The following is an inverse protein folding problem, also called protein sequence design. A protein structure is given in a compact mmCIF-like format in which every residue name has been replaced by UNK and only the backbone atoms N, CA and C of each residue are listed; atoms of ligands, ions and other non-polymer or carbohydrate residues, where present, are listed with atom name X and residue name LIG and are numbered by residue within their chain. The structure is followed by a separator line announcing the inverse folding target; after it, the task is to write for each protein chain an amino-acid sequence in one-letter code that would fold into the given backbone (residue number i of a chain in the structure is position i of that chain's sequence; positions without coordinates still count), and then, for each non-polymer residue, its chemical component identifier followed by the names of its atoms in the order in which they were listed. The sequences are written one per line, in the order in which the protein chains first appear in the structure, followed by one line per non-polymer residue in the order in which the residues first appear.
data_IF_900462692940
#
_entry.id   IF_900462692940
#
_cell.length_a   1.000
_cell.length_b   1.000
_cell.length_c   1.000
_cell.angle_alpha   90.00
_cell.angle_beta   90.00
_cell.angle_gamma   90.00
#
_symmetry.space_group_name_H-M   'P 1'
#
loop_
_entity.id
_entity.type
_entity.pdbx_description
1 polymer ?
#
# COMPACT_ATOMS: atom_id res chain seq x y z
N UNK A 1 -26.99 -10.93 -5.50
CA UNK A 1 -26.49 -9.52 -5.16
C UNK A 1 -25.43 -9.11 -6.38
N UNK A 2 -25.24 -7.84 -7.34
CA UNK A 2 -24.50 -7.51 -8.03
C UNK A 2 -23.73 -6.89 -7.53
N UNK A 3 -22.22 -7.16 -6.68
CA UNK A 3 -21.42 -6.46 -5.90
C UNK A 3 -20.53 -5.50 -7.22
N UNK A 4 -20.23 -4.18 -7.28
CA UNK A 4 -19.91 -3.43 -7.86
C UNK A 4 -18.47 -3.13 -6.87
N UNK A 5 -17.26 -3.57 -7.60
CA UNK A 5 -16.00 -3.35 -7.49
C UNK A 5 -15.63 -2.32 -7.26
N UNK A 6 -15.67 -1.77 -6.26
CA UNK A 6 -14.35 -0.63 -6.30
C UNK A 6 -12.70 -0.57 -5.86
N UNK A 7 -12.08 0.03 -6.92
CA UNK A 7 -10.54 0.25 -6.54
C UNK A 7 -10.40 0.52 -5.32
N UNK A 8 -11.17 0.86 -4.19
CA UNK A 8 -10.51 1.57 -2.61
C UNK A 8 -10.71 0.55 -1.79
N UNK A 9 -11.42 -0.48 -2.32
CA UNK A 9 -11.14 -1.93 -1.63
C UNK A 9 -10.40 -2.49 -1.24
N UNK A 10 -9.24 -2.07 -2.42
CA UNK A 10 -8.23 -3.18 -2.91
C UNK A 10 -6.79 -2.31 -1.66
N UNK A 11 -6.73 -0.80 -1.51
CA UNK A 11 -5.92 -0.23 -1.15
C UNK A 11 -6.50 0.40 0.26
N UNK A 12 -5.90 -0.64 1.54
CA UNK A 12 -6.24 0.02 2.57
C UNK A 12 -5.94 0.97 3.70
N UNK A 13 -4.67 1.07 3.38
CA UNK A 13 -3.56 2.43 3.67
C UNK A 13 -2.73 2.95 3.24
N UNK A 14 -2.12 4.07 3.37
CA UNK A 14 -0.44 4.33 3.44
C UNK A 14 0.00 3.91 4.47
N UNK A 15 1.22 3.33 3.99
CA UNK A 15 2.72 3.13 5.48
C UNK A 15 3.18 3.95 5.41
N UNK A 16 3.31 4.38 6.42
CA UNK A 16 3.63 5.88 6.98
C UNK A 16 4.58 5.11 8.05
N UNK A 17 6.46 5.52 7.85
CA UNK A 17 7.38 4.96 8.49
C UNK A 17 8.83 5.74 7.70
N UNK A 18 9.96 5.53 8.16
CA UNK A 18 11.01 6.59 7.83
C UNK A 18 11.68 6.06 6.56
N UNK A 19 11.82 4.57 6.31
CA UNK A 19 12.36 4.00 4.96
C UNK A 19 10.76 4.33 3.94
N UNK A 20 9.32 4.48 4.31
CA UNK A 20 8.54 4.91 3.10
C UNK A 20 8.79 6.36 2.69
N UNK A 21 9.18 7.24 3.67
CA UNK A 21 9.08 8.84 3.02
C UNK A 21 10.56 9.03 2.47
N UNK A 22 11.95 7.86 3.06
CA UNK A 22 13.07 8.02 2.07
C UNK A 22 12.66 7.61 0.45
N UNK A 23 12.32 7.21 0.53
CA UNK A 23 11.91 6.21 -1.06
C UNK A 23 10.99 7.32 -1.83
N UNK A 24 9.94 7.97 -1.10
CA UNK A 24 8.98 9.13 -1.86
C UNK A 24 10.31 9.83 -2.47
N UNK A 25 11.36 9.84 -2.33
CA UNK A 25 12.51 10.96 -2.97
C UNK A 25 12.61 10.22 -4.80
N UNK A 26 12.04 8.88 -4.30
CA UNK A 26 12.39 7.93 -5.63
C UNK A 26 11.22 7.10 -6.57
N UNK A 27 10.12 8.71 -5.92
CA UNK A 27 8.80 8.73 -6.45
C UNK A 27 8.84 6.57 -6.05
N UNK A 28 8.80 6.39 -5.42
CA UNK A 28 8.45 5.24 -4.35
C UNK A 28 7.14 5.41 -3.39
N UNK A 29 6.09 4.72 -3.87
CA UNK A 29 5.06 5.08 -2.65
C UNK A 29 4.80 3.28 -2.04
N UNK A 30 4.38 3.46 -0.80
CA UNK A 30 4.22 1.69 -0.21
C UNK A 30 2.81 2.07 0.67
N UNK A 31 1.84 1.10 0.29
CA UNK A 31 0.21 0.77 1.03
C UNK A 31 0.45 -0.80 1.32
N UNK A 32 -0.78 -0.41 2.12
CA UNK A 32 -0.97 -1.86 2.74
C UNK A 32 -2.57 -1.81 2.30
N UNK A 33 -2.56 -3.39 1.29
CA UNK A 33 -3.10 -3.44 0.67
C UNK A 33 -3.90 -4.86 0.92
N UNK A 34 -5.33 -5.30 0.25
CA UNK A 34 -6.28 -6.56 0.71
C UNK A 34 -5.32 -7.76 0.36
N UNK A 35 -4.92 -8.78 1.08
CA UNK A 35 -4.12 -10.12 1.56
C UNK A 35 -4.79 -10.93 0.01
N UNK A 36 -5.77 -10.41 -0.71
CA UNK A 36 -6.13 -10.98 -1.76
C UNK A 36 -5.63 -10.30 -3.17
N UNK A 37 -5.77 -8.82 -3.11
CA UNK A 37 -4.96 -8.09 -4.17
C UNK A 37 -3.83 -8.79 -5.17
N UNK A 38 -3.94 -8.91 -6.18
CA UNK A 38 -3.06 -9.48 -7.17
C UNK A 38 -1.79 -7.87 -7.59
N UNK A 39 -0.69 -7.94 -8.15
CA UNK A 39 -0.16 -6.91 -8.39
C UNK A 39 -0.55 -5.82 -9.69
N UNK A 40 -1.53 -6.54 -10.57
CA UNK A 40 -2.56 -6.04 -11.79
C UNK A 40 -3.81 -5.34 -11.17
N UNK A 41 -4.28 -5.94 -10.16
CA UNK A 41 -5.47 -4.96 -9.21
C UNK A 41 -4.42 -3.61 -9.17
N UNK A 42 -3.97 -3.61 -8.24
CA UNK A 42 -3.57 -2.50 -7.00
C UNK A 42 -2.86 -1.81 -8.44
N UNK A 43 -2.03 -2.00 -9.45
CA UNK A 43 -1.92 -0.90 -10.81
C UNK A 43 -2.96 -0.40 -10.94
N UNK A 44 -4.25 -1.07 -11.28
CA UNK A 44 -5.37 -0.27 -11.98
C UNK A 44 -5.80 0.77 -10.94
N UNK A 45 -6.11 0.15 -9.69
CA UNK A 45 -6.62 0.28 -8.50
C UNK A 45 -5.99 2.18 -8.22
N UNK A 46 -4.74 1.82 -7.97
CA UNK A 46 -3.78 3.06 -7.90
C UNK A 46 -3.89 4.43 -9.21
N UNK A 47 -4.03 3.95 -10.47
CA UNK A 47 -4.20 4.29 -11.62
C UNK A 47 -5.29 5.46 -11.12
N UNK A 48 -6.84 4.67 -10.75
CA UNK A 48 -7.97 5.01 -10.68
C UNK A 48 -7.89 6.34 -9.69
N UNK A 49 -7.87 5.63 -8.79
CA UNK A 49 -7.84 6.63 -7.44
C UNK A 49 -7.21 7.87 -7.26
N UNK A 50 -5.91 7.79 -7.97
CA UNK A 50 -4.98 9.10 -7.67
C UNK A 50 -5.17 9.59 -9.31
N UNK A 51 -5.22 9.50 -10.07
CA UNK A 51 -4.77 9.54 -11.60
C UNK A 51 -3.48 9.54 -12.10
N UNK A 52 -2.39 9.12 -11.66
CA UNK A 52 -1.00 8.79 -12.14
C UNK A 52 -0.93 7.74 -12.69
N UNK A 53 0.44 7.56 -13.71
CA UNK A 53 0.85 6.58 -14.04
C UNK A 53 1.63 6.14 -13.16
N UNK A 54 1.56 4.40 -13.04
CA UNK A 54 1.96 3.44 -12.55
C UNK A 54 3.24 2.71 -13.33
N UNK A 55 4.07 2.60 -13.25
CA UNK A 55 5.76 2.11 -14.12
C UNK A 55 5.69 0.48 -13.01
N UNK A 56 5.58 0.10 -12.16
CA UNK A 56 5.61 -1.02 -11.38
C UNK A 56 5.10 -1.27 -10.07
N UNK A 57 4.59 -2.33 -10.24
CA UNK A 57 4.05 -2.51 -8.39
C UNK A 57 5.02 -4.35 -8.00
N UNK A 58 5.38 -3.89 -6.49
CA UNK A 58 6.29 -5.33 -5.96
C UNK A 58 5.57 -4.96 -4.49
N UNK A 59 5.31 -6.67 -4.29
CA UNK A 59 4.45 -6.98 -3.35
C UNK A 59 5.12 -7.52 -2.25
N UNK A 60 5.08 -7.61 -1.34
CA UNK A 60 5.61 -8.61 0.38
C UNK A 60 4.28 -8.81 0.92
N UNK A 61 4.37 -10.20 1.43
CA UNK A 61 3.58 -10.76 2.09
C UNK A 61 4.20 -10.49 3.73
N UNK A 62 4.11 -9.67 4.75
CA UNK A 62 4.34 -9.64 6.74
C UNK A 62 3.46 -10.29 7.28
N UNK A 63 4.04 -11.45 7.85
CA UNK A 63 3.13 -12.29 9.09
C UNK A 63 3.13 -11.62 10.19
N UNK A 64 2.35 -11.97 11.05
CA UNK A 64 1.46 -10.96 12.06
C UNK A 64 2.17 -11.39 13.76
N UNK A 65 3.22 -10.95 13.76
CA UNK A 65 3.74 -10.88 15.49
C UNK A 65 3.11 -11.47 16.22
N UNK A 66 3.59 -12.65 16.76
CA UNK A 66 2.94 -13.25 17.88
C UNK A 66 3.42 -12.35 19.31
N UNK A 67 1.96 -12.02 20.14
CA UNK A 67 2.83 -11.37 21.90
C UNK A 67 1.84 -12.19 22.86
N UNK A 68 3.06 -12.26 23.40
CA UNK A 68 2.18 -12.42 25.05
C UNK A 68 1.47 -12.10 25.64
N UNK A 69 0.04 -12.41 26.80
CA UNK A 69 -0.70 -11.45 27.41
C UNK A 69 -1.05 -12.42 28.33
N UNK A 70 -1.60 -12.18 29.50
CA UNK A 70 -1.72 -12.60 30.54
C UNK A 70 -2.90 -14.07 30.76
N UNK A 71 -3.31 -14.29 29.43
CA UNK A 71 -4.04 -15.64 28.65
C UNK A 71 -3.43 -16.60 28.24
N UNK A 72 -2.26 -15.84 27.29
CA UNK A 72 -1.44 -16.64 26.54
C UNK A 72 -1.17 -16.13 25.47
N UNK A 73 -0.38 -16.60 24.17
CA UNK A 73 0.23 -16.00 22.73
C UNK A 73 -0.83 -15.74 21.68
N UNK A 74 -1.31 -14.29 21.84
CA UNK A 74 -1.85 -14.19 20.67
C UNK A 74 -1.39 -13.86 19.10
N UNK A 75 -1.91 -13.62 18.13
CA UNK A 75 -1.25 -13.23 16.93
C UNK A 75 -1.65 -11.84 16.53
N UNK A 76 -0.96 -11.19 15.96
CA UNK A 76 -1.88 -10.24 15.22
C UNK A 76 -1.95 -10.43 13.40
N UNK A 77 -2.99 -9.49 13.25
CA UNK A 77 -2.83 -9.60 11.57
C UNK A 77 -1.82 -9.94 10.73
N UNK A 78 -2.05 -10.53 9.55
CA UNK A 78 -0.81 -10.81 8.52
C UNK A 78 -1.30 -9.87 7.60
N UNK A 79 -0.19 -8.54 6.90
CA UNK A 79 -0.74 -7.75 5.88
C UNK A 79 0.33 -8.16 4.70
N UNK A 80 -0.51 -7.61 3.69
CA UNK A 80 0.05 -7.42 2.23
C UNK A 80 0.34 -5.99 2.10
N UNK A 81 1.67 -5.45 2.02
CA UNK A 81 2.29 -3.99 0.97
C UNK A 81 2.35 -4.40 -0.28
N UNK A 82 2.14 -3.43 -0.62
CA UNK A 82 2.48 -2.83 -1.98
C UNK A 82 3.48 -1.66 -2.07
N UNK A 83 4.57 -1.98 -2.92
CA UNK A 83 5.83 -0.69 -3.13
C UNK A 83 5.39 -0.57 -4.60
N UNK A 84 5.00 0.68 -4.55
CA UNK A 84 4.82 1.40 -6.03
C UNK A 84 5.81 2.17 -6.53
N UNK A 85 6.23 2.11 -7.87
CA UNK A 85 6.74 3.08 -8.76
C UNK A 85 6.05 4.00 -9.65
N UNK A 86 5.73 5.67 -9.78
CA UNK A 86 5.20 6.02 -10.06
C UNK A 86 6.01 6.45 -11.06
N UNK A 87 5.78 7.20 -12.29
CA UNK A 87 6.46 7.62 -13.71
C UNK A 87 6.30 9.12 -13.32
N UNK A 88 7.64 9.78 -13.91
CA UNK A 88 8.64 10.89 -13.52
C UNK A 88 7.41 11.99 -13.58
N UNK A 89 7.52 13.11 -12.52
CA UNK A 89 6.52 14.27 -12.96
C UNK A 89 4.83 13.52 -12.35
N UNK A 90 4.36 12.40 -12.00
CA UNK A 90 3.22 11.88 -11.38
C UNK A 90 3.48 11.84 -9.56
N UNK A 91 2.58 12.83 -9.12
CA UNK A 91 2.28 12.51 -7.32
C UNK A 91 1.15 12.31 -7.12
N UNK A 92 1.38 11.63 -5.68
CA UNK A 92 0.69 11.63 -4.57
C UNK A 92 0.62 12.53 -3.50
N UNK A 93 -0.51 13.77 -3.34
CA UNK A 93 -0.23 14.87 -2.43
C UNK A 93 -0.76 14.23 -0.94
N UNK A 94 -1.47 12.93 -0.68
CA UNK A 94 -2.20 12.46 0.21
C UNK A 94 -0.90 11.54 1.04
N UNK A 95 0.51 11.54 0.77
CA UNK A 95 1.38 11.30 1.83
C UNK A 95 1.85 11.95 2.46
N UNK A 96 1.63 13.62 2.14
CA UNK A 96 2.26 14.94 2.79
C UNK A 96 4.03 14.92 2.78
N UNK A 97 3.66 15.69 1.47
CA UNK A 97 5.34 15.52 0.87
C UNK A 97 6.46 16.33 1.80
N UNK A 98 7.47 16.27 1.30
CA UNK A 98 8.30 16.93 1.81
C UNK A 98 8.25 18.67 1.63
N UNK A 99 8.02 18.94 2.94
CA UNK A 99 8.01 20.68 3.21
C UNK A 99 8.94 20.98 2.48
N UNK A 100 8.79 21.98 1.47
CA UNK A 100 10.22 22.69 0.93
C UNK A 100 10.22 23.88 1.91
#
# INVERSE_FOLDING_TARGET
MSTIADPRDVIIAPVVSEKSYSELNRNWYTFLVHPDANKTEIKIAIQQIFNVRVLTVNTLNREGKRKRTKTGFGQRKATKRAIVKLADGDRIEAFGGPVS
#
